data_IF_927525576471
#
_entry.id   IF_927525576471
#
_cell.length_a   1.000
_cell.length_b   1.000
_cell.length_c   1.000
_cell.angle_alpha   90.00
_cell.angle_beta   90.00
_cell.angle_gamma   90.00
#
_symmetry.space_group_name_H-M   'P 1'
#
loop_
_entity.id
_entity.type
_entity.pdbx_description
1 polymer ?
#
# COMPACT_ATOMS: atom_id res chain seq x y z
N UNK A 1 -72.61 96.50 -10.13
CA UNK A 1 -71.68 94.93 -9.90
C UNK A 1 -71.23 94.56 -8.15
N UNK A 2 -72.06 95.15 -7.32
CA UNK A 2 -71.84 94.87 -6.32
C UNK A 2 -72.51 93.73 -5.02
N UNK A 3 -73.52 93.66 -5.76
CA UNK A 3 -74.67 92.49 -5.26
C UNK A 3 -73.31 90.99 -5.28
N UNK A 4 -72.46 91.10 -6.23
CA UNK A 4 -71.62 89.57 -6.45
C UNK A 4 -70.90 89.19 -5.27
N UNK A 5 -69.72 90.79 -5.04
CA UNK A 5 -69.16 90.66 -3.90
C UNK A 5 -69.80 90.37 -2.62
N UNK A 6 -70.95 90.87 -1.99
CA UNK A 6 -71.50 90.27 -0.75
C UNK A 6 -72.18 89.17 -1.03
N UNK A 7 -72.21 88.21 -2.18
CA UNK A 7 -72.93 86.43 -1.72
C UNK A 7 -72.18 85.59 -0.74
N UNK A 8 -72.55 85.01 -0.24
CA UNK A 8 -71.75 84.03 0.55
C UNK A 8 -71.79 83.11 -0.51
N UNK A 9 -72.54 82.82 -1.49
CA UNK A 9 -71.97 82.12 -2.07
C UNK A 9 -70.77 82.53 -3.18
N UNK A 10 -70.58 83.32 -3.22
CA UNK A 10 -69.33 83.87 -4.12
C UNK A 10 -68.00 83.70 -3.10
N UNK A 11 -68.00 83.93 -2.02
CA UNK A 11 -66.87 83.83 -1.00
C UNK A 11 -66.80 81.91 -0.74
N UNK A 12 -67.99 81.58 -0.54
CA UNK A 12 -67.54 79.70 -0.72
C UNK A 12 -66.66 78.83 -2.16
N UNK A 13 -67.29 79.43 -3.29
CA UNK A 13 -66.42 78.97 -4.51
C UNK A 13 -65.42 79.27 -4.69
N UNK A 14 -65.26 80.69 -4.29
CA UNK A 14 -63.75 81.39 -4.24
C UNK A 14 -62.83 80.66 -3.65
N UNK A 15 -63.23 80.82 -2.07
CA UNK A 15 -62.63 80.01 -1.06
C UNK A 15 -62.45 77.92 -1.53
N UNK A 16 -63.35 77.79 -2.26
CA UNK A 16 -62.63 76.37 -2.63
C UNK A 16 -62.09 75.57 -3.56
N UNK A 17 -62.08 76.63 -5.00
CA UNK A 17 -61.28 77.01 -6.18
C UNK A 17 -59.70 77.44 -5.36
N UNK A 18 -59.78 78.11 -4.49
CA UNK A 18 -58.35 78.42 -3.46
C UNK A 18 -57.72 77.00 -2.59
N UNK A 19 -58.82 76.81 -2.23
CA UNK A 19 -58.54 75.36 -1.37
C UNK A 19 -58.33 74.18 -2.06
N UNK A 20 -58.45 73.85 -3.37
CA UNK A 20 -58.27 73.11 -4.62
C UNK A 20 -56.93 73.45 -4.95
N UNK A 21 -56.82 74.50 -5.58
CA UNK A 21 -55.70 74.80 -5.71
C UNK A 21 -54.54 74.29 -5.23
N UNK A 22 -54.60 74.77 -3.65
CA UNK A 22 -53.56 74.80 -2.48
C UNK A 22 -53.53 73.26 -2.23
N UNK A 23 -54.63 72.53 -2.64
CA UNK A 23 -54.57 70.51 -2.53
C UNK A 23 -53.85 70.15 -3.33
N UNK A 24 -53.99 70.77 -4.58
CA UNK A 24 -53.51 69.97 -5.51
C UNK A 24 -51.83 70.21 -5.78
N UNK A 25 -51.65 71.71 -5.44
CA UNK A 25 -50.68 72.11 -5.23
C UNK A 25 -49.40 71.30 -4.51
N UNK A 26 -49.64 71.07 -3.37
CA UNK A 26 -49.38 70.04 -2.01
C UNK A 26 -49.35 68.82 -2.36
N UNK A 27 -50.62 68.20 -3.08
CA UNK A 27 -50.49 66.54 -3.03
C UNK A 27 -49.87 66.30 -4.58
N UNK A 28 -49.77 66.61 -5.59
CA UNK A 28 -49.27 66.46 -6.49
C UNK A 28 -47.69 66.09 -6.39
N UNK A 29 -47.22 66.51 -5.57
CA UNK A 29 -45.57 65.82 -5.32
C UNK A 29 -45.54 64.91 -4.70
N UNK A 30 -45.82 64.77 -3.54
CA UNK A 30 -45.71 63.41 -2.60
C UNK A 30 -46.17 62.45 -3.58
N UNK A 31 -47.71 62.18 -4.31
CA UNK A 31 -47.88 61.33 -5.33
C UNK A 31 -47.25 60.69 -6.35
N UNK A 32 -46.08 61.77 -6.82
CA UNK A 32 -45.55 61.62 -7.99
C UNK A 32 -44.61 60.52 -7.31
N UNK A 33 -43.57 61.73 -6.15
CA UNK A 33 -43.14 60.29 -5.65
C UNK A 33 -42.97 59.50 -5.11
N UNK A 34 -43.64 59.27 -4.23
CA UNK A 34 -44.45 57.71 -4.02
C UNK A 34 -44.49 56.46 -5.46
N UNK A 35 -44.88 57.07 -6.06
CA UNK A 35 -44.79 56.04 -7.64
C UNK A 35 -43.70 55.83 -8.67
N UNK A 36 -42.69 56.86 -8.11
CA UNK A 36 -41.44 56.98 -8.66
C UNK A 36 -40.74 56.13 -7.94
N UNK A 37 -41.16 56.05 -6.60
CA UNK A 37 -40.25 55.68 -5.71
C UNK A 37 -40.80 53.71 -5.98
N UNK A 38 -41.92 53.81 -5.89
CA UNK A 38 -42.23 52.15 -6.19
C UNK A 38 -41.74 51.90 -7.23
N UNK A 39 -41.83 52.82 -8.64
CA UNK A 39 -41.29 52.23 -10.00
C UNK A 39 -39.65 52.05 -9.99
N UNK A 40 -38.77 52.82 -8.88
CA UNK A 40 -37.74 52.57 -8.90
C UNK A 40 -37.57 51.15 -7.70
N UNK A 41 -37.92 51.14 -7.06
CA UNK A 41 -38.21 49.58 -6.09
C UNK A 41 -38.13 48.44 -7.06
N UNK A 42 -38.81 48.12 -7.91
CA UNK A 42 -39.80 47.33 -8.80
C UNK A 42 -38.51 46.80 -10.00
N UNK A 43 -38.00 48.47 -10.25
CA UNK A 43 -36.53 48.30 -11.26
C UNK A 43 -35.56 47.51 -10.47
N UNK A 44 -35.15 48.06 -9.15
CA UNK A 44 -34.33 47.07 -8.68
C UNK A 44 -34.20 45.65 -8.06
N UNK A 45 -35.64 45.85 -8.02
CA UNK A 45 -36.00 44.07 -7.82
C UNK A 45 -35.83 43.67 -8.71
N UNK A 46 -36.65 43.70 -10.21
CA UNK A 46 -36.35 43.52 -11.54
C UNK A 46 -34.53 43.28 -11.81
N UNK A 47 -33.87 43.98 -11.52
CA UNK A 47 -32.34 44.12 -12.31
C UNK A 47 -31.35 43.07 -11.42
N UNK A 48 -31.96 43.08 -9.97
CA UNK A 48 -30.92 42.06 -8.84
C UNK A 48 -31.82 40.34 -9.00
N UNK A 49 -33.05 40.24 -9.39
CA UNK A 49 -33.24 38.81 -9.86
C UNK A 49 -33.06 38.51 -11.32
N UNK A 50 -32.63 39.72 -12.15
CA UNK A 50 -31.66 39.31 -13.45
C UNK A 50 -30.10 38.53 -12.96
N UNK A 51 -29.73 39.46 -12.20
CA UNK A 51 -28.10 39.70 -11.78
C UNK A 51 -27.98 38.30 -11.01
N UNK A 52 -28.80 38.10 -9.94
CA UNK A 52 -29.27 36.21 -9.60
C UNK A 52 -28.98 35.00 -10.60
N UNK A 53 -30.17 35.53 -11.65
CA UNK A 53 -30.68 34.80 -12.37
C UNK A 53 -29.11 34.18 -13.28
N UNK A 54 -28.12 35.23 -13.75
CA UNK A 54 -26.79 35.16 -14.28
C UNK A 54 -26.05 34.70 -13.48
N UNK A 55 -25.50 34.87 -12.32
CA UNK A 55 -25.14 34.58 -11.26
C UNK A 55 -25.08 33.08 -11.12
N UNK A 56 -26.32 32.56 -10.54
CA UNK A 56 -26.56 31.11 -10.45
C UNK A 56 -26.66 30.11 -12.23
N UNK A 57 -26.38 31.04 -13.67
CA UNK A 57 -26.64 30.04 -14.22
C UNK A 57 -24.80 30.05 -14.58
N UNK A 58 -24.16 31.16 -13.89
CA UNK A 58 -22.61 30.59 -14.20
C UNK A 58 -22.18 29.80 -13.07
N UNK A 59 -22.62 29.50 -11.93
CA UNK A 59 -22.49 29.00 -11.48
C UNK A 59 -22.28 27.64 -11.64
N UNK A 60 -23.90 27.38 -12.57
CA UNK A 60 -24.00 26.01 -12.62
C UNK A 60 -23.07 25.64 -13.79
N UNK A 61 -22.56 26.07 -14.88
CA UNK A 61 -21.98 25.75 -15.67
C UNK A 61 -20.70 25.32 -15.10
N UNK A 62 -20.40 26.39 -14.06
CA UNK A 62 -19.10 26.18 -13.41
C UNK A 62 -19.05 24.68 -12.39
N UNK A 63 -19.86 24.36 -11.78
CA UNK A 63 -20.17 23.24 -11.02
C UNK A 63 -20.18 21.91 -12.48
N UNK A 64 -21.36 21.94 -13.29
CA UNK A 64 -21.15 20.66 -14.38
C UNK A 64 -19.65 20.75 -15.26
N UNK A 65 -18.63 21.67 -15.39
CA UNK A 65 -17.26 21.64 -16.03
C UNK A 65 -16.53 21.41 -14.55
N UNK A 66 -16.97 21.76 -14.00
CA UNK A 66 -15.55 21.25 -12.47
C UNK A 66 -16.39 19.55 -12.04
N UNK A 67 -17.56 18.90 -12.08
CA UNK A 67 -18.02 17.64 -12.06
C UNK A 67 -17.56 16.46 -13.32
N UNK A 68 -17.77 17.42 -14.66
CA UNK A 68 -16.65 16.67 -15.45
C UNK A 68 -15.52 16.42 -15.50
N UNK A 69 -14.52 17.14 -15.09
CA UNK A 69 -12.93 17.15 -14.85
C UNK A 69 -13.21 16.42 -13.87
N UNK A 70 -13.36 16.84 -12.67
CA UNK A 70 -13.59 15.27 -11.43
C UNK A 70 -13.68 14.10 -11.63
N UNK A 71 -14.30 13.83 -12.95
CA UNK A 71 -14.79 12.41 -13.07
C UNK A 71 -13.85 12.29 -14.56
N UNK A 72 -13.24 12.44 -14.93
CA UNK A 72 -12.09 12.47 -15.97
C UNK A 72 -10.81 12.38 -15.05
N UNK A 73 -10.65 13.15 -14.13
CA UNK A 73 -9.74 12.95 -13.12
C UNK A 73 -9.43 11.71 -12.22
N UNK A 74 -10.69 11.47 -11.84
CA UNK A 74 -10.96 10.03 -11.19
C UNK A 74 -11.04 8.86 -11.96
N UNK A 75 -11.34 9.02 -13.43
CA UNK A 75 -11.15 7.78 -14.32
C UNK A 75 -9.29 7.77 -14.73
N UNK A 76 -8.64 9.04 -15.01
CA UNK A 76 -7.19 8.68 -14.96
C UNK A 76 -6.67 8.54 -13.81
N UNK A 77 -6.61 8.55 -12.55
CA UNK A 77 -6.15 8.29 -11.51
C UNK A 77 -6.62 6.57 -11.18
N UNK A 78 -7.57 5.63 -11.87
CA UNK A 78 -8.00 4.38 -11.53
C UNK A 78 -7.20 3.66 -12.53
N UNK A 79 -7.08 4.47 -13.90
CA UNK A 79 -6.38 3.98 -14.97
C UNK A 79 -4.95 3.45 -14.59
N UNK A 80 -3.90 5.20 -13.98
CA UNK A 80 -3.05 4.61 -13.41
C UNK A 80 -2.30 4.27 -12.51
N UNK A 81 -3.28 4.17 -11.70
CA UNK A 81 -3.36 2.72 -10.37
C UNK A 81 -3.28 1.43 -10.85
N UNK A 82 -4.25 1.12 -11.98
CA UNK A 82 -4.16 -0.60 -12.79
C UNK A 82 -2.69 -0.71 -13.17
N UNK A 83 -2.48 0.84 -14.11
CA UNK A 83 -1.63 0.56 -14.97
C UNK A 83 0.15 0.01 -13.98
N UNK A 84 -0.17 0.94 -12.90
CA UNK A 84 1.11 0.97 -12.11
C UNK A 84 1.09 -0.62 -10.91
N UNK A 85 -0.11 -0.66 -10.85
CA UNK A 85 -0.71 -2.45 -10.33
C UNK A 85 -0.06 -3.42 -10.96
N UNK A 86 0.16 -3.37 -12.11
CA UNK A 86 0.41 -4.52 -13.66
C UNK A 86 1.70 -4.49 -13.44
N UNK A 87 2.41 -2.94 -13.46
CA UNK A 87 3.91 -2.66 -13.80
C UNK A 87 4.54 -3.74 -12.72
N UNK A 88 3.91 -3.78 -11.28
CA UNK A 88 4.24 -3.65 -9.86
C UNK A 88 4.48 -5.28 -9.94
N UNK A 89 3.23 -6.08 -10.23
CA UNK A 89 2.87 -7.24 -10.15
C UNK A 89 4.12 -8.01 -11.54
N UNK A 90 4.30 -7.31 -12.66
CA UNK A 90 5.43 -7.81 -13.48
C UNK A 90 6.64 -7.58 -12.89
N UNK A 91 6.79 -6.97 -12.03
CA UNK A 91 8.55 -6.25 -12.01
C UNK A 91 8.65 -7.40 -10.91
N UNK A 92 7.26 -7.68 -9.74
CA UNK A 92 7.45 -8.76 -8.22
C UNK A 92 7.70 -9.80 -8.88
N UNK A 93 6.94 -10.47 -9.85
CA UNK A 93 7.39 -11.78 -10.98
C UNK A 93 8.73 -12.14 -11.14
N UNK A 94 9.07 -11.10 -11.61
CA UNK A 94 10.08 -11.14 -12.84
C UNK A 94 11.44 -11.30 -11.59
N UNK A 95 11.59 -10.32 -10.57
CA UNK A 95 11.96 -10.41 -8.94
C UNK A 95 12.47 -11.66 -8.46
N UNK A 96 11.29 -12.69 -8.22
CA UNK A 96 10.86 -13.54 -7.85
C UNK A 96 11.02 -14.37 -8.24
N UNK A 97 11.62 -14.68 -9.70
CA UNK A 97 11.78 -15.51 -10.96
C UNK A 97 13.67 -16.05 -10.65
N UNK A 98 13.88 -14.43 -10.56
CA UNK A 98 15.37 -14.49 -10.20
C UNK A 98 16.28 -14.69 -9.08
N UNK A 99 15.11 -14.50 -7.81
CA UNK A 99 15.61 -15.03 -6.78
C UNK A 99 15.50 -16.39 -6.55
N UNK A 100 14.10 -17.18 -6.74
CA UNK A 100 14.27 -18.81 -7.33
C UNK A 100 15.25 -19.45 -7.53
N UNK A 101 16.07 -18.85 -9.18
CA UNK A 101 16.88 -19.48 -9.51
C UNK A 101 18.31 -19.34 -8.94
N UNK A 102 18.57 -18.30 -7.98
CA UNK A 102 19.56 -17.59 -7.61
C UNK A 102 20.02 -18.46 -6.39
N UNK A 103 18.16 -18.90 -5.41
CA UNK A 103 18.31 -19.78 -4.66
C UNK A 103 18.88 -21.07 -5.25
N UNK A 104 18.17 -21.65 -6.05
CA UNK A 104 18.02 -22.84 -6.73
C UNK A 104 19.85 -23.42 -6.58
N UNK A 105 20.36 -22.32 -7.75
CA UNK A 105 21.74 -22.38 -7.65
C UNK A 105 23.19 -22.27 -6.39
N UNK A 106 22.87 -21.94 -5.29
CA UNK A 106 22.96 -21.57 -4.07
C UNK A 106 22.57 -23.43 -3.37
N UNK A 107 21.60 -24.28 -3.72
CA UNK A 107 21.51 -25.23 -2.77
C UNK A 107 21.97 -26.33 -3.98
N UNK A 108 22.20 -26.31 -5.13
CA UNK A 108 23.09 -27.27 -6.37
C UNK A 108 24.35 -27.29 -5.56
N UNK A 109 25.33 -25.71 -5.29
CA UNK A 109 26.08 -25.48 -5.16
C UNK A 109 26.76 -25.84 -3.19
N UNK A 110 25.78 -25.85 -2.84
CA UNK A 110 25.83 -26.52 -1.47
C UNK A 110 25.38 -27.99 -1.56
N UNK A 111 24.42 -28.79 -2.20
CA UNK A 111 24.33 -30.02 -2.38
C UNK A 111 25.36 -30.47 -3.08
N UNK A 112 26.35 -30.26 -3.99
CA UNK A 112 27.82 -30.76 -4.45
C UNK A 112 28.70 -30.70 -3.27
N UNK A 113 28.85 -29.89 -2.32
CA UNK A 113 29.66 -29.47 -1.52
C UNK A 113 29.14 -30.70 0.20
N UNK A 114 28.08 -30.73 -0.35
CA UNK A 114 27.83 -32.11 1.01
C UNK A 114 28.19 -33.20 0.34
N UNK A 115 27.94 -33.81 -0.80
CA UNK A 115 28.23 -34.59 -1.58
C UNK A 115 29.75 -34.98 -1.57
N UNK A 116 30.73 -34.41 -1.65
CA UNK A 116 32.45 -34.10 -1.53
C UNK A 116 32.62 -34.91 0.09
N UNK A 117 32.23 -33.76 0.85
CA UNK A 117 32.41 -33.94 1.79
C UNK A 117 31.94 -35.40 2.44
N UNK A 118 30.81 -35.80 2.05
CA UNK A 118 30.18 -37.06 2.40
C UNK A 118 30.75 -38.63 2.35
N UNK A 119 31.33 -38.13 0.58
CA UNK A 119 31.92 -38.92 -0.07
C UNK A 119 33.88 -39.20 1.06
N UNK A 120 34.11 -37.80 1.47
CA UNK A 120 35.50 -37.48 2.14
C UNK A 120 35.01 -38.87 3.89
N UNK A 121 34.05 -38.35 4.33
CA UNK A 121 33.58 -39.14 5.70
C UNK A 121 33.56 -40.64 5.36
N UNK A 122 32.76 -41.20 4.37
CA UNK A 122 32.80 -42.74 4.11
C UNK A 122 34.47 -43.12 3.99
N UNK A 123 35.24 -41.99 3.32
CA UNK A 123 36.84 -42.80 3.01
C UNK A 123 37.61 -42.84 4.34
N UNK A 124 37.23 -41.87 4.68
CA UNK A 124 37.43 -41.47 6.36
C UNK A 124 37.65 -42.75 7.82
N UNK A 125 36.25 -42.79 7.46
CA UNK A 125 35.88 -44.29 8.23
C UNK A 125 35.86 -45.91 7.71
N UNK A 126 36.16 -45.67 6.55
CA UNK A 126 36.98 -46.53 5.56
C UNK A 126 38.45 -47.48 6.06
N UNK A 127 39.19 -46.02 6.19
CA UNK A 127 40.62 -46.01 6.17
C UNK A 127 40.54 -46.69 7.77
N UNK A 128 39.67 -45.86 8.67
CA UNK A 128 39.35 -46.63 10.28
C UNK A 128 39.23 -47.72 10.62
N UNK A 129 38.17 -48.52 9.79
CA UNK A 129 37.70 -50.01 10.11
C UNK A 129 39.18 -50.60 9.26
N UNK A 130 39.32 -50.27 8.18
CA UNK A 130 40.80 -51.12 7.80
C UNK A 130 42.17 -51.13 8.95
N UNK A 131 42.32 -49.57 9.37
CA UNK A 131 43.54 -49.56 10.31
C UNK A 131 42.85 -50.91 11.47
N UNK A 132 41.65 -50.52 12.39
CA UNK A 132 41.31 -51.22 13.45
C UNK A 132 40.74 -52.86 13.50
N UNK A 133 41.09 -53.10 11.76
CA UNK A 133 40.61 -54.73 10.65
C UNK A 133 42.18 -55.17 11.18
N UNK A 134 43.10 -54.51 11.01
CA UNK A 134 44.73 -54.85 10.68
C UNK A 134 45.33 -55.00 11.74
N UNK A 135 45.13 -54.18 12.95
CA UNK A 135 45.45 -53.78 13.82
C UNK A 135 45.09 -55.47 15.09
N UNK A 136 43.78 -55.81 14.61
CA UNK A 136 43.16 -57.27 15.07
C UNK A 136 43.88 -57.89 14.56
N UNK A 137 44.12 -58.15 13.23
CA UNK A 137 44.57 -59.17 12.69
C UNK A 137 45.88 -59.49 13.45
N UNK A 138 46.72 -58.38 13.70
CA UNK A 138 48.40 -58.42 14.11
C UNK A 138 48.05 -59.02 15.64
N UNK A 139 47.36 -58.41 16.65
CA UNK A 139 47.09 -58.94 17.32
C UNK A 139 46.85 -59.84 17.28
N UNK A 140 45.99 -61.10 16.85
CA UNK A 140 45.88 -62.42 16.67
C UNK A 140 46.97 -62.83 15.96
N UNK A 141 47.80 -62.60 15.00
CA UNK A 141 48.95 -63.45 14.83
C UNK A 141 50.07 -63.18 15.66
N UNK A 142 50.29 -61.87 16.53
CA UNK A 142 51.26 -62.45 17.88
C UNK A 142 50.79 -63.51 18.59
N UNK A 143 49.47 -63.13 18.65
CA UNK A 143 49.09 -63.84 20.06
C UNK A 143 49.60 -65.31 19.57
N UNK A 144 49.25 -65.44 18.00
CA UNK A 144 49.31 -67.23 17.85
C UNK A 144 50.92 -67.59 17.74
N UNK A 145 51.84 -66.59 16.94
CA UNK A 145 53.19 -66.70 17.10
C UNK A 145 53.61 -67.02 18.80
N UNK A 146 52.98 -66.71 19.86
CA UNK A 146 53.51 -66.28 21.05
C UNK A 146 52.85 -67.36 21.41
N UNK A 147 52.02 -68.11 21.18
CA UNK A 147 51.14 -69.57 21.58
C UNK A 147 52.18 -70.35 21.34
N UNK A 148 52.76 -70.33 19.99
CA UNK A 148 53.38 -71.37 19.15
C UNK A 148 54.51 -71.34 20.08
N UNK A 149 55.31 -70.28 20.10
CA UNK A 149 56.71 -70.26 20.80
C UNK A 149 56.54 -70.36 22.07
N UNK A 150 55.52 -70.20 23.27
CA UNK A 150 55.30 -70.94 24.39
C UNK A 150 54.91 -72.76 24.24
N UNK A 151 54.27 -73.16 23.10
CA UNK A 151 53.93 -74.57 23.01
C UNK A 151 55.63 -75.26 22.67
N UNK A 152 56.15 -74.57 22.14
CA UNK A 152 57.84 -74.54 21.66
C UNK A 152 58.55 -74.65 22.60
N UNK A 153 58.85 -73.92 23.88
CA UNK A 153 59.13 -74.17 25.31
C UNK A 153 58.78 -74.89 26.24
N UNK A 154 57.44 -75.30 26.03
CA UNK A 154 56.76 -76.59 27.01
C UNK A 154 56.94 -78.25 26.59
N UNK A 155 56.97 -78.03 25.27
CA UNK A 155 57.60 -79.55 24.60
C UNK A 155 59.08 -79.69 24.84
N UNK A 156 59.84 -78.67 25.32
CA UNK A 156 61.52 -78.35 25.26
C UNK A 156 61.76 -78.86 26.60
N UNK A 157 60.95 -78.23 27.50
CA UNK A 157 60.89 -78.75 29.12
C UNK A 157 60.63 -79.54 29.24
N UNK A 158 59.26 -80.45 28.46
CA UNK A 158 58.94 -82.05 28.90
C UNK A 158 59.63 -82.86 28.82
N UNK A 159 60.57 -82.55 27.14
CA UNK A 159 61.33 -83.57 26.42
C UNK A 159 62.63 -83.78 27.30
N UNK A 160 63.29 -82.49 28.25
CA UNK A 160 64.17 -82.61 29.40
C UNK A 160 64.01 -83.88 30.28
N UNK A 161 62.58 -83.12 30.84
CA UNK A 161 62.03 -84.16 31.89
C UNK A 161 61.76 -85.80 31.31
N UNK A 162 61.51 -86.00 30.54
CA UNK A 162 61.44 -87.34 29.36
C UNK A 162 62.85 -87.54 29.62
N UNK A 163 63.79 -87.66 29.27
CA UNK A 163 65.36 -87.77 29.12
C UNK A 163 65.96 -87.87 30.73
N UNK A 164 65.77 -87.21 31.60
CA UNK A 164 66.06 -87.24 32.94
C UNK A 164 65.69 -88.44 33.34
N UNK A 165 64.35 -89.41 33.26
CA UNK A 165 63.86 -90.25 33.83
C UNK A 165 64.41 -91.55 32.91
N UNK A 166 65.12 -91.75 31.87
CA UNK A 166 65.38 -92.64 31.06
C UNK A 166 66.99 -92.73 31.65
N UNK A 167 67.75 -92.18 32.47
CA UNK A 167 68.58 -92.15 32.28
C UNK A 167 68.94 -92.69 34.13
N UNK A 168 67.81 -92.83 35.25
CA UNK A 168 67.67 -93.43 36.25
C UNK A 168 67.18 -94.95 36.25
N UNK A 169 66.91 -95.60 35.11
CA UNK A 169 66.32 -97.09 35.15
C UNK A 169 67.46 -97.71 34.15
#
# INVERSE_FOLDING_TARGET
MDALLHSTNFWVIFSTIVFLYVAWRFARVPLLNLLDNRSDRIRAELDEAERLRVEAQQLLTRYERQHEEAMQEAKQIVSDARKQALDMQNAAEAALKADIARKHKQFEERLGRMEQAAIEDVRDRLVEISMAATEDLLKKTLSSKQSAAAGLNDDMITGLEKNLKKKSA
#
